data_IF_645865634148
#
_entry.id   IF_645865634148
#
_cell.length_a   1.000
_cell.length_b   1.000
_cell.length_c   1.000
_cell.angle_alpha   90.00
_cell.angle_beta   90.00
_cell.angle_gamma   90.00
#
_symmetry.space_group_name_H-M   'P 1'
#
loop_
_entity.id
_entity.type
_entity.pdbx_description
1 polymer ?
#
# COMPACT_ATOMS: atom_id res chain seq x y z
N UNK A 1 -5.85 33.36 2.08
CA UNK A 1 -4.99 32.28 2.49
C UNK A 1 -5.56 31.21 1.18
N UNK A 2 -5.50 30.47 0.44
CA UNK A 2 -5.78 29.86 -0.41
C UNK A 2 -5.89 28.36 0.60
N UNK A 3 -7.40 27.74 -0.04
CA UNK A 3 -7.86 26.91 0.58
C UNK A 3 -7.28 25.74 -0.21
N UNK A 4 -7.18 24.55 -0.01
CA UNK A 4 -6.98 22.78 -0.13
C UNK A 4 -8.11 21.95 -0.14
N UNK A 5 -8.41 21.18 -1.23
CA UNK A 5 -9.00 19.95 -0.97
C UNK A 5 -8.12 19.24 -0.79
N UNK A 6 -8.17 18.17 0.22
CA UNK A 6 -7.48 16.50 0.34
C UNK A 6 -8.10 15.72 -0.02
N UNK A 7 -8.18 14.68 -0.94
CA UNK A 7 -9.39 13.80 -0.99
C UNK A 7 -8.38 12.39 -0.88
N UNK A 8 -8.92 11.75 0.82
CA UNK A 8 -8.25 10.62 0.97
C UNK A 8 -7.56 10.87 1.61
N UNK A 9 -8.22 9.58 3.57
CA UNK A 9 -7.09 9.84 4.65
C UNK A 9 -6.45 9.03 4.75
N UNK A 10 -5.96 8.50 3.54
CA UNK A 10 -4.50 7.34 3.40
C UNK A 10 -3.16 8.35 3.81
N UNK A 11 -2.08 7.59 3.44
CA UNK A 11 -0.72 7.82 4.31
C UNK A 11 -0.34 9.37 3.12
N UNK A 12 -0.94 8.73 2.01
CA UNK A 12 -0.64 10.18 0.93
C UNK A 12 -1.33 11.41 1.38
N UNK A 13 -2.80 11.66 1.57
CA UNK A 13 -3.55 12.47 2.28
C UNK A 13 -2.89 12.99 3.75
N UNK A 14 -3.09 12.22 4.37
CA UNK A 14 -2.26 12.68 5.44
C UNK A 14 -0.84 13.50 5.60
N UNK A 15 -0.27 12.76 4.87
CA UNK A 15 1.18 13.55 4.73
C UNK A 15 0.64 15.10 3.97
N UNK A 16 -0.02 15.08 2.56
CA UNK A 16 -0.23 16.18 2.09
C UNK A 16 -1.00 16.88 2.91
N UNK A 17 -1.85 16.91 4.18
CA UNK A 17 -2.97 17.73 4.67
C UNK A 17 -1.52 18.70 5.64
N UNK A 18 -0.98 17.78 6.46
CA UNK A 18 0.92 17.68 7.19
C UNK A 18 1.52 19.00 6.73
N UNK A 19 1.52 18.96 5.07
CA UNK A 19 2.71 19.58 4.35
C UNK A 19 2.34 20.82 4.27
N UNK A 20 0.99 20.87 3.26
CA UNK A 20 0.53 21.80 2.64
C UNK A 20 -0.19 22.97 4.36
N UNK A 21 -0.45 22.24 5.28
CA UNK A 21 -0.50 23.81 6.27
C UNK A 21 0.53 23.94 7.01
N UNK A 22 1.66 23.16 6.72
CA UNK A 22 3.34 23.54 6.61
C UNK A 22 3.60 24.98 5.43
N UNK A 23 2.78 24.60 4.57
CA UNK A 23 2.94 25.88 3.81
C UNK A 23 2.17 26.98 3.29
N UNK A 24 1.33 27.33 5.13
CA UNK A 24 0.33 27.98 5.35
C UNK A 24 -1.13 28.28 4.43
N UNK A 25 -1.42 27.21 3.88
CA UNK A 25 -2.62 26.96 3.12
C UNK A 25 -3.82 26.37 3.65
N UNK A 26 -4.94 26.79 4.12
CA UNK A 26 -6.21 26.64 4.73
C UNK A 26 -6.71 24.92 4.34
N UNK A 27 -6.42 23.78 4.86
CA UNK A 27 -6.70 22.35 4.38
C UNK A 27 -7.77 22.08 4.96
N UNK A 28 -8.80 21.23 3.90
CA UNK A 28 -9.48 20.61 4.55
C UNK A 28 -9.33 19.07 3.87
N UNK A 29 -9.23 18.21 4.76
CA UNK A 29 -9.15 16.67 4.27
C UNK A 29 -10.10 15.95 4.12
N UNK A 30 -10.91 15.67 3.31
CA UNK A 30 -12.16 14.35 3.08
C UNK A 30 -11.60 12.59 3.36
N UNK A 31 -12.12 12.51 3.86
CA UNK A 31 -11.86 10.92 4.45
C UNK A 31 -12.94 9.92 4.57
N UNK A 32 -13.42 8.62 4.09
CA UNK A 32 -14.50 7.73 4.02
C UNK A 32 -14.27 7.28 5.51
N UNK A 33 -12.90 7.03 6.10
CA UNK A 33 -12.60 6.68 7.06
C UNK A 33 -12.16 7.48 8.63
N UNK A 34 -12.28 7.85 10.08
CA UNK A 34 -11.89 8.49 10.81
C UNK A 34 -10.61 8.37 11.17
N UNK A 35 -9.87 6.88 10.73
CA UNK A 35 -8.46 6.59 11.37
C UNK A 35 -7.24 6.77 10.37
N UNK A 36 -6.44 6.76 10.15
CA UNK A 36 -4.95 6.49 9.11
C UNK A 36 -4.89 4.99 9.22
N UNK A 37 -4.50 4.32 8.22
CA UNK A 37 -4.46 2.78 8.93
C UNK A 37 -2.81 2.82 8.26
N UNK A 38 -2.01 1.97 9.26
CA UNK A 38 -0.32 1.75 9.15
C UNK A 38 -0.17 0.48 8.16
N UNK A 39 -0.56 0.73 7.18
CA UNK A 39 -0.39 -0.61 6.20
C UNK A 39 0.55 -1.16 6.58
N UNK A 40 2.36 -1.30 6.71
CA UNK A 40 3.24 -2.00 6.85
C UNK A 40 3.06 -2.38 8.47
N UNK A 41 2.50 -2.19 9.11
CA UNK A 41 2.02 -2.76 10.58
C UNK A 41 1.00 -3.70 10.67
N UNK A 42 0.03 -4.23 9.46
CA UNK A 42 -0.93 -4.97 9.38
C UNK A 42 -0.43 -6.25 9.25
N UNK A 43 1.02 -6.59 9.15
CA UNK A 43 1.38 -8.11 8.46
C UNK A 43 1.69 -8.56 9.84
N UNK A 44 1.50 -8.21 10.88
CA UNK A 44 1.45 -8.40 12.68
C UNK A 44 0.22 -9.21 13.19
N UNK A 45 -1.12 -8.62 12.75
CA UNK A 45 -2.05 -8.51 13.53
C UNK A 45 -2.87 -10.10 12.64
N UNK A 46 -2.46 -10.70 11.36
CA UNK A 46 -3.15 -12.42 11.67
C UNK A 46 -2.28 -13.28 12.33
N UNK A 47 -1.07 -13.00 13.04
CA UNK A 47 -0.47 -13.48 13.91
C UNK A 47 -0.20 -12.98 15.43
N UNK A 48 -1.42 -12.15 15.53
CA UNK A 48 -1.83 -11.82 17.29
C UNK A 48 -0.79 -10.80 17.54
N UNK A 49 0.65 -10.64 16.86
CA UNK A 49 1.70 -9.76 17.43
C UNK A 49 1.39 -8.50 17.49
N UNK A 50 -0.01 -7.84 16.93
CA UNK A 50 -0.53 -6.65 16.84
C UNK A 50 -1.62 -6.59 16.85
N UNK A 51 -2.87 -5.26 17.55
CA UNK A 51 -3.82 -5.35 17.59
C UNK A 51 -4.15 -4.17 16.05
N UNK A 52 -5.69 -3.90 16.18
CA UNK A 52 -6.15 -2.97 14.95
C UNK A 52 -5.55 -1.13 15.67
N UNK A 53 -5.51 -0.88 16.94
CA UNK A 53 -5.55 0.21 17.29
C UNK A 53 -4.28 0.46 17.56
N UNK A 54 -2.98 -0.74 17.21
CA UNK A 54 -1.45 -0.26 17.25
C UNK A 54 -1.41 0.09 16.16
N UNK A 55 -1.63 -0.26 14.95
CA UNK A 55 -1.55 -0.11 13.39
C UNK A 55 -2.75 1.15 12.44
N UNK A 56 -3.10 1.90 13.89
CA UNK A 56 -4.36 3.11 13.39
C UNK A 56 -4.32 3.82 14.06
N UNK A 57 -4.13 5.22 13.70
CA UNK A 57 -4.37 6.70 14.42
C UNK A 57 -5.93 7.66 14.10
N UNK A 58 -6.60 8.22 15.13
CA UNK A 58 -7.41 8.86 14.81
C UNK A 58 -6.90 10.15 13.98
N UNK A 59 -7.98 10.18 12.92
CA UNK A 59 -7.78 11.72 12.12
C UNK A 59 -8.00 12.92 12.60
N UNK A 60 -8.88 12.58 13.59
CA UNK A 60 -9.41 13.75 14.57
C UNK A 60 -7.80 14.11 15.64
N UNK A 61 -7.11 13.13 16.00
CA UNK A 61 -5.95 13.48 16.63
C UNK A 61 -5.32 15.13 15.60
N UNK A 62 -4.47 13.53 14.43
CA UNK A 62 -3.87 14.57 13.56
C UNK A 62 -4.34 16.02 13.23
N UNK A 63 -6.12 16.04 13.02
CA UNK A 63 -6.57 17.79 12.44
C UNK A 63 -6.53 18.72 13.15
N UNK A 64 -6.67 18.36 14.95
CA UNK A 64 -6.35 18.95 15.90
C UNK A 64 -4.92 19.74 16.03
N UNK A 65 -4.30 18.61 15.64
CA UNK A 65 -2.33 18.63 16.04
C UNK A 65 -2.14 19.92 15.01
N UNK A 66 -2.28 19.17 13.61
CA UNK A 66 -1.96 20.43 12.54
C UNK A 66 -2.68 21.69 11.94
N UNK A 67 -3.76 21.59 12.85
CA UNK A 67 -4.64 23.00 12.37
C UNK A 67 -5.38 22.51 11.04
N UNK A 68 -5.84 21.13 10.99
CA UNK A 68 -6.29 20.91 9.40
C UNK A 68 -8.05 20.62 9.45
N UNK A 69 -8.95 20.91 8.73
CA UNK A 69 -10.46 20.62 8.88
C UNK A 69 -10.49 19.27 8.81
N UNK A 70 -11.02 18.39 8.98
CA UNK A 70 -11.90 17.01 8.62
C UNK A 70 -13.19 16.78 8.54
N UNK A 71 -13.71 16.25 7.24
CA UNK A 71 -14.55 15.78 6.79
C UNK A 71 -15.10 14.61 6.36
N UNK A 72 -15.70 13.78 7.26
CA UNK A 72 -15.66 12.15 7.19
C UNK A 72 -17.14 11.84 6.28
N UNK A 73 -16.29 12.01 4.86
CA UNK A 73 -17.21 12.02 3.90
C UNK A 73 -16.73 10.85 2.58
N UNK A 74 -17.34 10.29 1.96
CA UNK A 74 -16.95 9.52 0.26
C UNK A 74 -16.85 9.89 -0.44
N UNK A 75 -15.33 10.43 -1.40
CA UNK A 75 -15.93 10.94 -2.94
C UNK A 75 -16.55 10.22 -3.73
N UNK A 76 -17.13 10.45 -4.53
CA UNK A 76 -18.28 10.21 -5.36
C UNK A 76 -18.07 10.05 -7.04
N UNK A 77 -17.54 11.16 -7.00
CA UNK A 77 -17.13 12.12 -8.15
C UNK A 77 -16.41 12.67 -8.49
N UNK A 78 -15.35 12.96 -9.75
CA UNK A 78 -14.19 13.94 -9.68
C UNK A 78 -14.35 14.20 -11.48
N UNK A 79 -14.66 15.55 -11.66
CA UNK A 79 -15.00 16.08 -12.93
C UNK A 79 -13.43 17.03 -13.03
N UNK A 80 -12.59 16.96 -13.92
CA UNK A 80 -11.54 17.78 -14.43
C UNK A 80 -12.00 18.79 -15.43
N UNK A 81 -12.75 18.62 -15.83
CA UNK A 81 -13.03 20.08 -16.83
C UNK A 81 -13.76 20.81 -16.29
N UNK A 82 -14.76 20.66 -15.68
CA UNK A 82 -16.21 21.66 -15.24
C UNK A 82 -15.43 21.31 -13.49
N UNK A 83 -14.16 21.20 -13.04
CA UNK A 83 -13.20 21.31 -11.48
C UNK A 83 -14.61 20.64 -10.40
N UNK A 84 -14.91 20.16 -10.71
CA UNK A 84 -15.95 19.86 -9.22
C UNK A 84 -15.50 18.45 -8.51
N UNK A 85 -15.51 18.29 -7.50
CA UNK A 85 -15.65 16.90 -6.45
C UNK A 85 -17.31 17.04 -5.77
N UNK A 86 -17.56 16.02 -6.65
CA UNK A 86 -18.59 15.17 -5.40
C UNK A 86 -18.64 14.10 -4.51
N UNK A 87 -19.30 14.50 -3.32
CA UNK A 87 -18.70 13.79 -1.85
C UNK A 87 -20.01 13.15 -1.92
N UNK A 88 -20.46 11.86 -1.12
CA UNK A 88 -22.09 11.36 -1.25
C UNK A 88 -22.98 11.92 -0.09
N UNK A 89 -22.64 12.32 0.73
CA UNK A 89 -23.32 13.16 1.83
C UNK A 89 -23.32 14.76 1.87
N UNK A 90 -22.35 15.37 1.45
CA UNK A 90 -21.90 16.82 1.52
C UNK A 90 -22.89 17.59 -0.15
N UNK A 91 -22.64 16.73 -1.22
CA UNK A 91 -22.86 17.22 -1.92
C UNK A 91 -21.74 17.99 -3.15
N UNK A 92 -22.32 18.25 -4.13
CA UNK A 92 -20.75 19.13 -4.71
C UNK A 92 -20.32 19.99 -4.15
N UNK A 93 -19.02 19.86 -4.51
CA UNK A 93 -18.23 20.50 -4.17
C UNK A 93 -17.53 21.89 -5.40
N UNK A 94 -18.25 22.84 -5.18
CA UNK A 94 -17.71 23.76 -6.68
C UNK A 94 -16.43 24.33 -6.51
N UNK A 95 -15.76 24.04 -8.09
CA UNK A 95 -14.59 24.45 -8.44
C UNK A 95 -13.53 25.24 -7.04
N UNK A 96 -12.88 23.99 -6.34
CA UNK A 96 -11.97 23.91 -5.56
C UNK A 96 -10.81 24.41 -6.45
N UNK A 97 -10.10 25.80 -5.71
CA UNK A 97 -8.78 26.10 -6.51
C UNK A 97 -7.96 25.15 -6.82
N UNK A 98 -7.45 24.80 -5.32
CA UNK A 98 -6.24 23.40 -5.15
C UNK A 98 -7.15 22.13 -4.22
N UNK A 99 -7.16 21.42 -5.34
CA UNK A 99 -6.95 19.95 -5.27
C UNK A 99 -5.78 18.82 -5.12
N UNK A 100 -5.90 17.83 -3.72
CA UNK A 100 -4.94 17.00 -3.80
C UNK A 100 -5.48 15.49 -4.12
N UNK A 101 -5.60 15.01 -5.00
CA UNK A 101 -6.10 13.32 -5.11
C UNK A 101 -5.76 12.59 -4.43
N UNK A 102 -5.78 11.93 -3.41
CA UNK A 102 -4.98 10.34 -2.71
C UNK A 102 -5.73 9.82 -2.30
N UNK A 103 -6.72 9.23 -2.60
CA UNK A 103 -7.60 8.08 -2.84
C UNK A 103 -7.44 6.65 -2.91
N UNK A 104 -5.66 6.39 -3.24
CA UNK A 104 -5.26 5.02 -3.09
C UNK A 104 -5.29 4.45 -4.19
N UNK A 105 -5.60 2.99 -4.17
CA UNK A 105 -6.26 1.97 -5.46
C UNK A 105 -6.71 1.11 -4.66
N UNK A 106 -7.58 0.78 -5.79
CA UNK A 106 -8.65 -0.11 -5.97
C UNK A 106 -7.97 -1.41 -5.91
N UNK A 107 -8.50 -3.06 -5.62
CA UNK A 107 -7.64 -3.77 -5.86
C UNK A 107 -7.92 -4.98 -7.29
N UNK A 108 -7.38 -5.22 -8.16
CA UNK A 108 -7.48 -5.74 -9.19
C UNK A 108 -8.51 -6.67 -8.89
N UNK A 109 -9.68 -6.81 -9.62
CA UNK A 109 -10.53 -8.08 -9.73
C UNK A 109 -10.12 -9.28 -10.21
N UNK A 110 -10.25 -10.76 -9.34
CA UNK A 110 -10.19 -11.97 -9.68
C UNK A 110 -11.76 -12.64 -9.17
N UNK A 111 -11.57 -13.73 -10.33
CA UNK A 111 -12.92 -14.48 -9.84
C UNK A 111 -12.73 -15.63 -9.07
N UNK A 112 -13.69 -15.29 -7.86
CA UNK A 112 -13.58 -16.08 -6.86
C UNK A 112 -12.95 -15.70 -5.88
N UNK A 113 -12.39 -13.76 -5.82
CA UNK A 113 -11.68 -12.99 -4.66
C UNK A 113 -11.95 -13.52 -3.59
N UNK A 114 -13.61 -13.91 -3.23
CA UNK A 114 -14.24 -13.79 -2.56
C UNK A 114 -13.80 -15.14 -1.26
N UNK A 115 -13.30 -16.30 -1.99
CA UNK A 115 -12.90 -16.76 -1.29
C UNK A 115 -11.64 -16.87 -0.33
N UNK A 116 -11.10 -16.05 -0.72
CA UNK A 116 -9.29 -15.31 -0.35
C UNK A 116 -9.49 -14.43 1.14
N UNK A 117 -7.79 -14.48 2.12
CA UNK A 117 -8.02 -13.47 3.04
C UNK A 117 -7.34 -12.52 2.23
N UNK A 118 -6.91 -11.06 2.79
CA UNK A 118 -5.65 -9.96 2.33
C UNK A 118 -5.52 -9.92 3.80
N UNK A 119 -4.48 -8.83 3.54
CA UNK A 119 -3.75 -8.24 4.80
C UNK A 119 -4.14 -6.60 3.93
N UNK A 120 -4.03 -6.24 2.81
CA UNK A 120 -4.01 -5.43 2.36
C UNK A 120 -5.68 -4.52 1.69
N UNK A 121 -6.00 -3.67 2.00
CA UNK A 121 -7.36 -3.07 2.12
C UNK A 121 -7.91 -2.25 3.38
N UNK A 122 -9.53 -3.21 3.18
CA UNK A 122 -9.79 -2.63 4.95
C UNK A 122 -9.17 -3.30 5.97
N UNK A 123 -8.88 -2.88 7.05
CA UNK A 123 -8.57 -3.74 8.56
C UNK A 123 -9.62 -5.06 9.12
N UNK A 124 -10.82 -4.84 8.49
CA UNK A 124 -11.23 -6.23 8.86
C UNK A 124 -10.71 -7.26 8.27
N UNK A 125 -9.98 -6.75 7.49
CA UNK A 125 -9.56 -8.67 5.98
C UNK A 125 -8.29 -8.99 7.03
N UNK A 126 -7.59 -8.19 7.91
CA UNK A 126 -6.34 -8.66 8.16
C UNK A 126 -7.26 -9.66 9.62
N UNK A 127 -8.13 -9.05 10.34
CA UNK A 127 -8.93 -9.47 11.57
C UNK A 127 -9.40 -10.96 10.64
N UNK A 128 -9.94 -10.80 9.40
CA UNK A 128 -10.71 -12.28 9.34
C UNK A 128 -10.03 -13.61 8.85
N UNK A 129 -8.62 -12.46 8.29
CA UNK A 129 -7.35 -13.79 8.22
C UNK A 129 -6.57 -13.98 9.15
N UNK A 130 -6.82 -13.44 10.76
CA UNK A 130 -6.22 -13.71 11.82
C UNK A 130 -7.44 -14.86 12.48
N UNK A 131 -8.70 -14.58 12.78
CA UNK A 131 -9.47 -15.74 12.77
C UNK A 131 -9.25 -17.03 11.76
N UNK A 132 -8.94 -16.80 10.43
CA UNK A 132 -8.98 -18.35 9.62
C UNK A 132 -7.40 -18.94 10.61
N UNK A 133 -6.88 -18.21 10.44
CA UNK A 133 -5.37 -19.10 10.98
C UNK A 133 -5.83 -19.46 12.57
N UNK A 134 -6.55 -18.93 13.37
CA UNK A 134 -6.58 -19.42 14.72
C UNK A 134 -7.37 -20.54 14.60
N UNK A 135 -8.39 -20.88 13.56
CA UNK A 135 -9.18 -21.94 13.33
C UNK A 135 -8.62 -22.89 12.68
N UNK A 136 -7.34 -23.13 12.26
CA UNK A 136 -6.90 -23.96 11.55
C UNK A 136 -6.04 -24.02 12.82
N UNK A 137 -4.92 -23.90 13.61
CA UNK A 137 -4.27 -24.09 14.30
C UNK A 137 -5.11 -25.00 15.49
N UNK A 138 -6.67 -24.16 16.24
CA UNK A 138 -7.79 -24.99 16.79
C UNK A 138 -7.63 -26.53 16.37
N UNK A 139 -7.83 -26.46 14.58
CA UNK A 139 -8.00 -27.99 13.99
C UNK A 139 -6.75 -28.78 14.04
N UNK A 140 -5.25 -28.49 14.51
CA UNK A 140 -4.48 -29.23 14.62
C UNK A 140 -3.75 -29.00 12.91
N UNK A 141 -3.65 -28.23 12.17
CA UNK A 141 -2.80 -28.13 10.77
C UNK A 141 -3.51 -27.93 9.74
N UNK A 142 -3.17 -27.86 8.69
CA UNK A 142 -3.84 -27.58 7.27
C UNK A 142 -3.02 -27.11 6.24
N UNK A 143 -3.35 -26.83 4.73
CA UNK A 143 -2.91 -26.25 3.81
C UNK A 143 -2.76 -25.29 3.64
N UNK A 144 -2.21 -24.02 3.36
CA UNK A 144 -1.76 -22.64 3.50
C UNK A 144 -1.01 -21.92 2.18
N UNK A 145 -2.10 -21.72 1.50
CA UNK A 145 -1.70 -21.17 0.26
C UNK A 145 -1.28 -19.55 0.53
N UNK A 146 -0.15 -18.80 0.39
CA UNK A 146 0.10 -17.41 0.17
C UNK A 146 0.22 -17.06 -0.69
N UNK A 147 -0.19 -15.64 -1.29
CA UNK A 147 0.67 -14.99 -2.70
C UNK A 147 -0.10 -13.85 -3.30
N UNK A 148 0.75 -13.12 -4.01
CA UNK A 148 0.75 -11.93 -4.41
C UNK A 148 0.29 -11.76 -5.98
N UNK A 149 -1.04 -10.97 -6.42
CA UNK A 149 -1.05 -10.95 -7.61
C UNK A 149 -0.08 -9.86 -8.53
N UNK A 150 -0.19 -9.95 -10.33
CA UNK A 150 0.82 -8.99 -10.85
C UNK A 150 -0.39 -8.30 -11.66
N UNK A 151 -0.28 -6.65 -11.91
CA UNK A 151 -1.28 -5.89 -13.30
C UNK A 151 -0.39 -5.97 -14.29
N UNK A 152 -0.87 -6.44 -15.41
CA UNK A 152 -0.20 -6.68 -16.54
C UNK A 152 -0.23 -4.92 -17.35
N UNK A 153 -0.91 -3.97 -16.64
CA UNK A 153 -0.93 -2.50 -17.49
C UNK A 153 -0.34 -2.02 -16.83
N UNK A 154 0.21 -1.83 -15.19
CA UNK A 154 1.22 -1.25 -14.82
C UNK A 154 1.67 -2.33 -13.74
N UNK A 155 3.00 -2.27 -13.91
CA UNK A 155 4.28 -2.94 -12.86
C UNK A 155 4.08 -2.40 -11.86
N UNK A 156 4.03 -0.90 -11.24
CA UNK A 156 4.02 -0.51 -10.42
C UNK A 156 3.46 -1.02 -9.22
N UNK A 157 2.65 -1.09 -9.43
CA UNK A 157 0.96 -1.69 -8.47
C UNK A 157 0.36 -2.87 -7.50
N UNK A 158 2.20 -3.52 -8.08
CA UNK A 158 2.47 -4.87 -7.51
C UNK A 158 2.92 -4.87 -5.79
N UNK A 159 1.81 -5.99 -5.18
CA UNK A 159 2.13 -5.38 -3.53
C UNK A 159 2.90 -6.61 -2.77
N UNK A 160 3.81 -7.05 -3.54
CA UNK A 160 4.70 -8.06 -3.29
C UNK A 160 5.15 -8.14 -1.44
N UNK A 161 5.54 -7.55 -1.62
CA UNK A 161 6.41 -7.06 0.25
C UNK A 161 5.62 -7.29 1.16
N UNK A 162 4.64 -6.90 1.94
CA UNK A 162 3.59 -7.66 2.41
C UNK A 162 3.55 -9.06 2.42
N UNK A 163 3.02 -9.35 1.13
CA UNK A 163 2.86 -10.90 1.17
C UNK A 163 4.51 -11.90 1.76
N UNK A 164 5.07 -11.40 1.23
CA UNK A 164 6.46 -11.93 1.98
C UNK A 164 6.63 -12.06 3.52
N UNK A 165 6.55 -10.58 4.18
CA UNK A 165 6.81 -10.73 5.61
C UNK A 165 5.49 -11.62 5.97
N UNK A 166 4.09 -11.48 5.69
CA UNK A 166 3.53 -12.23 6.31
C UNK A 166 3.39 -13.74 5.89
N UNK A 167 4.13 -14.07 5.17
CA UNK A 167 4.39 -15.58 4.48
C UNK A 167 5.27 -15.81 6.09
N UNK A 168 6.63 -15.34 6.21
CA UNK A 168 7.65 -15.17 7.11
C UNK A 168 7.41 -15.45 8.73
N UNK A 169 6.29 -14.32 9.01
CA UNK A 169 5.70 -14.25 10.37
C UNK A 169 4.68 -15.29 10.93
N UNK A 170 4.09 -15.53 9.45
CA UNK A 170 3.10 -17.01 9.84
C UNK A 170 4.16 -17.94 10.10
N UNK A 171 5.11 -18.67 9.04
CA UNK A 171 6.06 -19.40 9.67
C UNK A 171 6.65 -19.49 10.84
N UNK A 172 6.94 -17.85 11.13
CA UNK A 172 7.59 -17.97 12.83
C UNK A 172 6.61 -18.13 13.92
N UNK A 173 5.33 -17.74 13.56
CA UNK A 173 4.48 -17.83 14.44
C UNK A 173 4.00 -19.42 15.15
N UNK A 174 4.19 -20.05 13.64
CA UNK A 174 3.47 -21.81 13.86
C UNK A 174 4.68 -22.52 14.56
N UNK A 175 6.11 -22.02 14.33
CA UNK A 175 7.36 -22.57 14.84
C UNK A 175 7.38 -22.28 16.56
N UNK A 176 6.77 -21.14 16.87
CA UNK A 176 6.46 -20.57 18.53
C UNK A 176 5.56 -21.48 19.20
N UNK A 177 4.80 -21.90 18.26
CA UNK A 177 3.64 -22.82 18.73
C UNK A 177 4.23 -23.89 19.11
N UNK A 178 5.06 -24.49 18.19
CA UNK A 178 5.25 -25.87 18.00
C UNK A 178 4.69 -26.78 17.03
N UNK A 179 3.97 -26.15 16.54
CA UNK A 179 3.00 -26.91 15.47
C UNK A 179 3.53 -26.29 13.98
N UNK A 180 4.62 -26.65 13.56
CA UNK A 180 4.40 -25.90 12.24
C UNK A 180 4.60 -26.94 11.22
N UNK A 181 4.96 -28.30 11.75
CA UNK A 181 5.16 -29.22 10.84
C UNK A 181 3.84 -29.76 10.63
N UNK A 182 2.82 -29.51 11.22
CA UNK A 182 1.62 -30.03 10.99
C UNK A 182 0.72 -28.96 9.61
N UNK A 183 1.64 -28.06 9.09
CA UNK A 183 0.73 -27.51 8.20
C UNK A 183 1.78 -27.42 6.99
N UNK A 184 1.21 -27.53 5.65
CA UNK A 184 2.00 -27.18 4.41
C UNK A 184 1.98 -25.89 3.51
N UNK A 185 2.71 -25.55 3.73
CA UNK A 185 2.94 -24.14 3.17
C UNK A 185 3.49 -23.89 2.24
N UNK A 186 2.26 -22.99 0.59
CA UNK A 186 2.96 -22.80 -0.70
C UNK A 186 2.96 -21.32 -0.71
N UNK A 187 3.70 -20.73 -1.15
CA UNK A 187 4.08 -19.52 -1.86
C UNK A 187 3.84 -19.46 -3.35
N UNK A 188 2.55 -18.80 -3.84
CA UNK A 188 2.53 -18.46 -5.30
C UNK A 188 2.36 -17.27 -5.91
N UNK A 189 2.88 -17.20 -7.13
CA UNK A 189 2.46 -16.19 -7.84
C UNK A 189 2.72 -16.33 -9.18
N UNK A 190 2.16 -15.49 -10.01
CA UNK A 190 1.79 -15.79 -11.36
C UNK A 190 2.74 -15.03 -12.32
N UNK A 191 4.22 -14.20 -11.83
CA UNK A 191 5.20 -13.65 -12.21
C UNK A 191 6.37 -14.91 -11.96
N UNK A 192 7.09 -15.45 -12.93
CA UNK A 192 8.51 -15.89 -12.82
C UNK A 192 9.42 -15.82 -11.85
N UNK A 193 9.25 -14.60 -11.50
CA UNK A 193 10.49 -14.29 -10.57
C UNK A 193 9.43 -12.93 -9.53
N UNK A 194 8.96 -13.63 -8.44
CA UNK A 194 8.15 -12.41 -7.50
C UNK A 194 8.90 -12.10 -6.73
N UNK A 195 8.52 -10.84 -6.77
CA UNK A 195 10.24 -9.76 -6.08
C UNK A 195 11.24 -9.35 -6.97
N UNK A 196 11.39 -9.49 -8.32
CA UNK A 196 12.74 -9.26 -9.38
C UNK A 196 12.52 -7.53 -8.98
N UNK A 197 11.53 -6.63 -8.40
CA UNK A 197 11.87 -5.48 -8.22
C UNK A 197 13.14 -5.38 -7.19
N UNK A 198 12.96 -6.06 -6.37
CA UNK A 198 13.67 -5.93 -4.90
C UNK A 198 15.23 -5.84 -4.73
N UNK A 199 15.61 -6.53 -6.18
CA UNK A 199 17.09 -6.95 -6.86
C UNK A 199 17.73 -8.51 -6.73
N UNK A 200 18.48 -8.78 -7.26
CA UNK A 200 18.67 -9.85 -7.43
C UNK A 200 19.27 -10.53 -5.96
N UNK A 201 19.93 -9.70 -5.70
CA UNK A 201 20.62 -10.63 -3.96
C UNK A 201 19.41 -10.46 -3.07
N UNK A 202 18.56 -9.78 -2.99
CA UNK A 202 17.00 -10.03 -2.02
C UNK A 202 16.35 -11.36 -2.65
N UNK A 203 16.26 -11.24 -4.25
CA UNK A 203 15.10 -12.35 -4.30
C UNK A 203 16.18 -13.73 -4.39
N UNK A 204 17.46 -14.14 -4.83
CA UNK A 204 18.39 -14.76 -3.90
C UNK A 204 18.17 -15.28 -2.73
N UNK A 205 18.53 -14.34 -1.71
CA UNK A 205 17.84 -14.33 -0.05
C UNK A 205 16.94 -15.20 0.45
N UNK A 206 15.63 -14.28 -0.70
CA UNK A 206 14.69 -15.05 -0.52
C UNK A 206 14.06 -16.45 -0.84
N UNK A 207 14.69 -16.94 -1.82
CA UNK A 207 15.04 -17.88 -2.38
C UNK A 207 14.94 -19.13 -1.52
N UNK A 208 16.36 -19.04 -0.75
CA UNK A 208 17.08 -19.29 0.19
C UNK A 208 16.56 -19.90 1.44
N UNK A 209 15.56 -18.59 1.93
CA UNK A 209 14.90 -18.51 3.39
C UNK A 209 13.12 -19.55 3.10
N UNK A 210 13.03 -19.95 1.93
CA UNK A 210 11.49 -19.81 1.27
C UNK A 210 12.09 -21.91 1.50
N UNK A 211 13.26 -22.37 0.85
CA UNK A 211 13.78 -23.62 0.99
C UNK A 211 14.36 -23.97 2.87
N UNK A 212 14.79 -23.04 2.92
CA UNK A 212 15.41 -23.36 4.55
C UNK A 212 13.79 -23.12 5.06
N UNK A 213 12.84 -22.81 5.38
CA UNK A 213 12.07 -23.05 5.80
C UNK A 213 10.65 -24.33 5.60
N UNK A 214 11.18 -24.61 4.74
CA UNK A 214 10.35 -25.88 3.88
C UNK A 214 8.67 -25.27 3.06
N UNK A 215 8.79 -24.29 2.85
CA UNK A 215 7.97 -23.50 2.11
C UNK A 215 7.97 -23.82 0.43
N UNK A 216 6.85 -25.00 -0.08
CA UNK A 216 6.68 -25.00 -1.12
C UNK A 216 6.21 -24.05 -2.39
N UNK A 217 6.46 -23.71 -3.73
CA UNK A 217 6.62 -22.66 -4.48
C UNK A 217 5.91 -22.69 -6.10
N UNK A 218 5.46 -21.93 -6.01
CA UNK A 218 4.52 -21.98 -7.12
C UNK A 218 4.26 -20.80 -8.27
N UNK A 219 5.40 -20.89 -8.95
CA UNK A 219 5.48 -19.22 -9.80
C UNK A 219 5.20 -19.39 -11.16
N UNK A 220 4.90 -18.57 -12.15
CA UNK A 220 5.09 -18.08 -12.93
C UNK A 220 3.41 -18.94 -13.65
N UNK A 221 2.76 -19.13 -12.93
CA UNK A 221 1.09 -19.48 -13.79
C UNK A 221 0.27 -18.67 -13.39
N UNK A 222 -0.57 -18.42 -14.08
CA UNK A 222 -1.81 -17.48 -13.93
C UNK A 222 -2.49 -17.82 -13.39
N UNK A 223 -3.27 -17.14 -12.81
CA UNK A 223 -4.48 -18.11 -11.93
C UNK A 223 -6.12 -17.21 -12.68
N UNK A 224 -6.79 -18.42 -13.08
CA UNK A 224 -8.04 -18.51 -13.56
C UNK A 224 -8.90 -17.95 -12.49
N UNK A 225 -9.04 -18.57 -11.52
CA UNK A 225 -9.96 -18.21 -9.96
C UNK A 225 -9.44 -18.84 -9.00
N UNK A 226 -10.36 -18.57 -7.59
CA UNK A 226 -10.14 -18.94 -6.77
C UNK A 226 -11.20 -19.76 -6.30
N UNK A 227 -11.08 -20.66 -5.86
CA UNK A 227 -12.15 -21.61 -4.75
C UNK A 227 -12.07 -21.83 -3.82
N UNK A 228 -13.16 -22.55 -2.42
CA UNK A 228 -13.31 -22.21 -1.51
C UNK A 228 -12.04 -23.33 -0.89
N UNK A 229 -11.44 -23.97 -1.97
CA UNK A 229 -10.64 -24.99 -1.02
C UNK A 229 -9.42 -25.14 -1.90
N UNK A 230 -9.20 -23.94 -2.49
CA UNK A 230 -7.70 -23.77 -3.90
C UNK A 230 -7.60 -22.77 -4.51
N UNK A 231 -6.93 -22.86 -5.08
CA UNK A 231 -6.87 -21.54 -6.61
C UNK A 231 -6.53 -22.80 -8.04
N UNK A 232 -7.32 -21.91 -8.68
CA UNK A 232 -7.36 -23.06 -10.26
C UNK A 232 -6.25 -22.01 -11.16
N UNK A 233 -5.27 -22.76 -11.92
CA UNK A 233 -4.60 -21.71 -12.71
C UNK A 233 -5.23 -21.72 -14.07
N UNK A 234 -4.84 -21.54 -14.86
CA UNK A 234 -5.11 -21.04 -16.72
C UNK A 234 -4.96 -22.65 -17.06
N UNK A 235 -3.90 -23.44 -16.61
CA UNK A 235 -3.48 -24.92 -17.50
C UNK A 235 -4.51 -25.64 -16.56
N UNK A 236 -5.61 -25.39 -15.50
CA UNK A 236 -6.42 -26.19 -15.18
C UNK A 236 -6.03 -27.16 -13.98
N UNK A 237 -4.28 -27.21 -14.09
CA UNK A 237 -4.35 -27.37 -12.20
C UNK A 237 -4.43 -26.50 -11.23
N UNK A 238 -4.77 -27.24 -9.97
CA UNK A 238 -5.39 -26.91 -8.78
C UNK A 238 -4.33 -27.36 -8.31
N UNK A 239 -4.05 -25.86 -7.51
CA UNK A 239 -3.77 -26.02 -5.83
C UNK A 239 -4.63 -26.06 -4.70
N UNK A 240 -4.41 -27.27 -3.85
CA UNK A 240 -5.38 -27.07 -3.03
C UNK A 240 -4.63 -26.71 -1.91
N UNK A 241 -5.87 -25.62 -1.18
CA UNK A 241 -5.63 -25.17 0.23
C UNK A 241 -7.01 -25.04 0.67
N UNK A 242 -6.23 -25.27 2.51
CA UNK A 242 -7.68 -24.78 3.25
C UNK A 242 -7.73 -23.45 4.15
N UNK A 243 -6.29 -22.50 3.79
CA UNK A 243 -6.36 -21.22 3.98
C UNK A 243 -5.69 -20.25 2.43
N UNK A 244 -6.32 -19.83 1.46
CA UNK A 244 -5.95 -19.02 0.65
C UNK A 244 -5.55 -17.40 1.20
N UNK A 245 -4.51 -17.00 1.29
CA UNK A 245 -4.20 -15.76 1.24
C UNK A 245 -3.73 -14.86 0.04
N UNK A 246 -4.28 -13.75 -0.44
CA UNK A 246 -3.95 -13.55 -1.67
C UNK A 246 -4.28 -12.06 -1.71
N UNK A 247 -2.63 -11.63 -1.85
CA UNK A 247 -2.47 -9.53 -2.21
C UNK A 247 -2.92 -9.39 -3.79
N UNK A 248 -3.63 -8.54 -4.05
CA UNK A 248 -3.83 -8.59 -5.33
C UNK A 248 -3.48 -6.94 -5.74
N UNK A 249 -2.73 -7.05 -7.28
CA UNK A 249 -2.18 -6.36 -7.30
C UNK A 249 -3.14 -4.81 -7.43
N UNK A 250 -2.66 -3.62 -7.20
CA UNK A 250 -3.66 -2.35 -7.25
C UNK A 250 -3.99 -1.78 -8.74
N UNK A 251 -5.33 -1.30 -8.90
CA UNK A 251 -5.83 -0.56 -9.95
C UNK A 251 -6.36 0.85 -9.63
N UNK A 252 -5.96 1.92 -10.50
CA UNK A 252 -7.21 2.96 -10.56
C UNK A 252 -8.38 3.16 -9.61
N UNK A 253 -8.83 3.92 -8.37
CA UNK A 253 -9.80 3.59 -7.71
C UNK A 253 -10.86 3.73 -8.90
N UNK A 254 -11.92 3.58 -8.07
CA UNK A 254 -13.23 3.10 -9.30
C UNK A 254 -13.76 4.90 -9.44
N UNK A 255 -13.69 5.60 -8.33
CA UNK A 255 -13.67 6.96 -8.42
C UNK A 255 -13.01 7.98 -9.89
N UNK A 256 -11.97 7.64 -9.56
CA UNK A 256 -10.88 7.96 -10.39
C UNK A 256 -11.12 7.29 -12.03
N UNK A 257 -11.12 6.06 -12.02
CA UNK A 257 -11.30 5.48 -13.18
C UNK A 257 -12.72 5.54 -14.15
N UNK A 258 -13.56 6.12 -13.02
CA UNK A 258 -15.40 6.78 -14.07
C UNK A 258 -14.97 8.14 -14.34
N UNK A 259 -14.21 8.88 -13.79
CA UNK A 259 -13.56 10.45 -13.89
C UNK A 259 -12.97 10.48 -15.60
N UNK A 260 -13.03 11.97 -15.61
CA UNK A 260 -12.52 12.23 -16.57
C UNK A 260 -10.83 12.90 -16.31
N UNK A 261 -10.66 12.34 -15.35
CA UNK A 261 -9.29 13.02 -15.21
C UNK A 261 -8.28 12.03 -16.07
N UNK A 262 -7.04 12.15 -16.88
CA UNK A 262 -6.24 12.19 -17.09
C UNK A 262 -5.67 10.83 -16.77
N UNK A 263 -5.58 9.05 -17.36
CA UNK A 263 -5.54 7.92 -16.71
C UNK A 263 -4.52 7.22 -17.88
N UNK A 264 -3.82 6.42 -17.62
CA UNK A 264 -2.89 5.66 -17.72
C UNK A 264 -3.94 4.39 -17.83
N UNK A 265 -3.57 3.26 -18.30
CA UNK A 265 -4.60 1.87 -18.99
C UNK A 265 -4.57 1.40 -17.79
N UNK A 266 -4.01 1.18 -16.64
CA UNK A 266 -4.29 0.65 -15.49
C UNK A 266 -5.61 1.68 -14.34
N UNK A 267 -5.98 2.88 -14.91
CA UNK A 267 -6.86 3.75 -14.32
C UNK A 267 -6.36 4.56 -13.34
N UNK A 268 -4.66 4.63 -13.44
CA UNK A 268 -4.39 5.74 -12.27
C UNK A 268 -3.92 7.14 -13.23
N UNK A 269 -4.19 8.19 -12.54
CA UNK A 269 -4.25 9.52 -12.47
C UNK A 269 -3.21 9.80 -13.48
N UNK A 270 -2.70 10.27 -14.43
CA UNK A 270 -1.52 10.90 -14.97
C UNK A 270 -0.90 12.00 -14.46
N UNK A 271 0.22 12.37 -14.18
CA UNK A 271 1.08 13.28 -13.15
C UNK A 271 2.38 13.53 -13.85
N UNK A 272 2.74 14.71 -13.91
CA UNK A 272 3.97 15.55 -14.31
C UNK A 272 4.87 14.78 -13.01
N UNK A 273 5.96 15.21 -13.44
CA UNK A 273 7.60 14.99 -12.36
C UNK A 273 7.25 15.80 -11.03
N UNK A 274 6.14 17.18 -11.35
CA UNK A 274 5.92 17.68 -9.99
C UNK A 274 4.42 17.10 -9.23
N UNK A 275 4.00 16.46 -9.61
CA UNK A 275 2.85 15.37 -9.07
C UNK A 275 1.69 16.63 -9.46
N UNK A 276 1.65 17.45 -10.63
CA UNK A 276 0.58 18.24 -11.05
C UNK A 276 -0.24 17.17 -11.95
N UNK A 277 -2.22 17.11 -11.67
CA UNK A 277 -2.94 16.52 -13.19
C UNK A 277 -2.21 16.91 -14.43
N UNK A 278 -2.06 15.79 -15.74
CA UNK A 278 -2.10 16.58 -16.42
C UNK A 278 -3.27 17.63 -16.98
N UNK A 279 -3.08 18.63 -17.67
CA UNK A 279 -3.94 19.38 -18.28
C UNK A 279 -5.30 20.10 -17.34
N UNK A 280 -4.48 19.78 -15.93
CA UNK A 280 -5.65 20.09 -15.00
C UNK A 280 -5.16 21.23 -13.79
N UNK A 281 -5.25 22.61 -14.51
CA UNK A 281 -4.19 24.09 -13.12
C UNK A 281 -4.93 23.70 -11.80
N UNK A 282 -3.69 23.53 -10.58
CA UNK A 282 -4.77 23.31 -9.27
C UNK A 282 -4.75 22.27 -8.96
N UNK A 283 -4.91 21.06 -9.54
CA UNK A 283 -4.64 20.22 -9.00
C UNK A 283 -3.47 19.02 -9.44
N UNK A 284 -3.26 17.60 -8.09
CA UNK A 284 -2.29 16.99 -8.04
C UNK A 284 -2.68 15.69 -7.76
N UNK A 285 -1.79 14.66 -7.78
CA UNK A 285 -2.06 13.11 -7.30
C UNK A 285 -0.92 12.61 -6.75
N UNK A 286 -1.55 11.96 -5.71
CA UNK A 286 0.01 11.50 -4.92
C UNK A 286 -0.18 10.25 -4.53
N UNK A 287 0.92 9.18 -4.03
CA UNK A 287 0.97 8.27 -3.37
C UNK A 287 0.33 7.05 -4.72
N UNK A 288 -0.61 6.07 -4.23
CA UNK A 288 -0.92 4.81 -4.99
C UNK A 288 -1.90 5.28 -6.01
N UNK A 289 -2.78 6.51 -6.16
CA UNK A 289 -3.51 7.18 -7.04
C UNK A 289 -3.22 7.91 -8.22
N UNK A 290 -1.94 8.03 -8.34
CA UNK A 290 -0.69 8.80 -9.57
C UNK A 290 -0.30 7.60 -9.90
N UNK A 291 -0.29 7.62 -11.30
CA UNK A 291 0.66 6.99 -12.49
C UNK A 291 2.03 7.31 -11.97
N UNK A 292 2.99 6.53 -11.44
CA UNK A 292 4.32 6.74 -11.41
C UNK A 292 4.98 6.65 -12.75
N UNK A 293 5.79 7.44 -13.39
CA UNK A 293 6.74 7.79 -14.25
C UNK A 293 8.11 7.25 -13.59
N UNK A 294 9.09 6.91 -14.47
CA UNK A 294 10.14 6.32 -14.17
C UNK A 294 10.96 4.87 -14.68
N UNK A 295 11.86 4.23 -14.04
CA UNK A 295 12.52 2.93 -13.72
C UNK A 295 11.62 2.21 -13.92
N UNK A 296 11.70 0.71 -14.58
CA UNK A 296 11.33 -0.50 -14.24
C UNK A 296 10.59 -0.82 -13.32
N UNK A 297 11.32 -0.89 -11.72
CA UNK A 297 11.84 -1.07 -10.95
C UNK A 297 10.70 -0.21 -10.09
N UNK A 298 10.05 1.03 -10.36
CA UNK A 298 9.68 1.88 -9.91
C UNK A 298 8.27 1.32 -9.00
N UNK A 299 8.09 1.78 -7.57
CA UNK A 299 7.23 0.65 -6.78
C UNK A 299 6.14 2.27 -5.86
N UNK A 300 4.63 1.68 -6.19
CA UNK A 300 3.89 2.74 -5.11
C UNK A 300 4.34 2.33 -3.71
N UNK A 301 5.21 2.71 -2.85
CA UNK A 301 5.40 2.96 -1.49
C UNK A 301 4.70 4.08 -0.69
N UNK A 302 4.65 3.32 0.62
CA UNK A 302 4.25 4.63 1.63
C UNK A 302 4.99 6.04 1.75
N UNK A 303 6.60 6.04 1.32
CA UNK A 303 7.56 6.97 1.76
C UNK A 303 7.48 7.69 0.18
N UNK A 304 7.57 7.06 -0.96
CA UNK A 304 7.16 7.67 -2.00
C UNK A 304 5.73 8.86 -1.96
N UNK A 305 5.01 8.14 -1.38
CA UNK A 305 3.83 9.03 -1.36
C UNK A 305 3.72 10.17 -0.34
N UNK A 306 4.83 10.28 0.99
CA UNK A 306 5.12 11.34 1.36
C UNK A 306 5.81 12.14 0.43
N UNK A 307 6.59 11.82 0.34
CA UNK A 307 7.58 12.40 -0.75
C UNK A 307 6.67 13.09 -1.78
N UNK A 308 6.12 12.37 -2.57
CA UNK A 308 4.78 13.23 -3.21
C UNK A 308 4.13 14.34 -2.58
N UNK A 309 3.61 14.29 -1.34
CA UNK A 309 2.92 15.16 -0.62
C UNK A 309 3.89 16.33 -0.37
N UNK A 310 4.95 15.92 0.20
CA UNK A 310 5.75 16.85 0.61
C UNK A 310 5.87 18.35 -1.07
N UNK A 311 6.70 17.60 -1.80
CA UNK A 311 6.71 18.00 -3.06
C UNK A 311 5.69 18.92 -3.43
N UNK A 312 4.73 18.24 -3.58
CA UNK A 312 3.42 19.00 -4.55
C UNK A 312 2.32 20.45 -3.35
N UNK A 313 3.03 19.97 -2.11
CA UNK A 313 2.87 21.33 -1.20
C UNK A 313 3.63 22.15 -1.80
N UNK A 314 4.76 22.29 -1.30
CA UNK A 314 6.27 23.35 -2.17
C UNK A 314 6.07 23.65 -3.42
N UNK A 315 5.33 22.43 -4.29
CA UNK A 315 5.25 23.39 -5.90
C UNK A 315 4.09 24.10 -5.99
N UNK A 316 2.77 23.73 -5.03
CA UNK A 316 1.54 24.42 -5.14
C UNK A 316 2.02 26.26 -4.24
N UNK A 317 2.58 25.77 -3.50
CA UNK A 317 3.00 27.21 -2.64
C UNK A 317 3.76 28.23 -3.35
N UNK A 318 4.66 27.61 -4.30
CA UNK A 318 5.67 28.38 -5.68
C UNK A 318 4.75 28.91 -6.50
N UNK A 319 3.32 28.37 -6.97
CA UNK A 319 2.81 28.28 -8.34
C UNK A 319 1.11 29.02 -7.81
N UNK A 320 1.12 29.24 -6.56
CA UNK A 320 -0.24 29.85 -6.15
C UNK A 320 -0.12 30.79 -4.83
N UNK A 321 0.89 30.86 -3.95
CA UNK A 321 1.09 31.59 -2.97
C UNK A 321 2.48 32.43 -2.87
N UNK A 322 3.22 32.59 -4.58
CA UNK A 322 4.52 33.23 -4.81
C UNK A 322 5.60 33.37 -4.01
N UNK A 323 5.66 31.82 -3.37
CA UNK A 323 7.24 32.04 -2.72
C UNK A 323 7.99 31.41 -3.96
N UNK A 324 9.33 31.93 -3.42
CA UNK A 324 10.30 31.78 -4.12
C UNK A 324 10.74 30.18 -3.85
N UNK A 325 11.81 29.41 -5.03
CA UNK A 325 12.23 28.38 -5.04
C UNK A 325 12.13 27.70 -6.13
N UNK A 326 13.03 26.61 -6.38
CA UNK A 326 12.83 25.77 -7.79
C UNK A 326 11.50 24.81 -7.48
N UNK A 327 10.97 24.29 -8.57
CA UNK A 327 9.83 22.88 -8.22
C UNK A 327 10.54 21.64 -7.91
N UNK A 328 10.19 20.93 -7.03
CA UNK A 328 10.50 19.58 -7.03
C UNK A 328 10.31 18.51 -7.18
N UNK A 329 10.84 17.76 -8.36
CA UNK A 329 10.37 16.70 -8.82
C UNK A 329 10.21 15.48 -8.03
N UNK A 330 9.76 14.21 -8.13
CA UNK A 330 9.42 12.84 -7.39
C UNK A 330 10.66 11.78 -8.26
N UNK A 331 10.67 12.02 -9.39
CA UNK A 331 10.96 10.95 -10.48
C UNK A 331 12.55 10.31 -9.71
N UNK A 332 13.55 11.64 -9.45
CA UNK A 332 14.92 11.11 -9.01
C UNK A 332 14.91 10.77 -7.51
N UNK A 333 13.82 10.72 -7.29
CA UNK A 333 14.12 10.37 -5.44
C UNK A 333 13.59 8.82 -5.40
N UNK A 334 13.15 7.69 -6.65
CA UNK A 334 12.27 6.97 -6.31
C UNK A 334 13.48 6.04 -6.12
N UNK A 335 12.47 4.81 -5.21
CA UNK A 335 13.88 4.16 -4.88
C UNK A 335 12.86 3.00 -3.74
N UNK A 336 13.30 1.66 -3.90
CA UNK A 336 12.70 0.43 -3.20
C UNK A 336 13.60 0.43 -2.06
N UNK A 337 12.87 1.02 -1.14
CA UNK A 337 12.95 0.75 0.17
C UNK A 337 11.91 0.22 0.83
N UNK A 338 12.71 -1.40 1.38
CA UNK A 338 11.88 -2.41 2.80
C UNK A 338 12.35 -3.02 3.59
N UNK A 339 11.93 -2.27 4.43
CA UNK A 339 12.31 -3.82 5.89
C UNK A 339 11.34 -5.44 6.24
N UNK A 340 11.54 -5.97 5.57
CA UNK A 340 11.10 -7.40 5.36
C UNK A 340 11.41 -7.91 6.58
N UNK A 341 10.35 -7.88 7.48
CA UNK A 341 10.39 -8.73 9.04
C UNK A 341 9.65 -9.87 8.54
N UNK A 342 10.26 -10.74 9.02
CA UNK A 342 10.37 -12.26 9.43
C UNK A 342 10.40 -12.90 10.34
N UNK A 343 9.53 -12.38 11.56
CA UNK A 343 9.11 -12.50 12.90
C UNK A 343 10.53 -12.94 13.91
N UNK A 344 11.70 -13.22 13.62
CA UNK A 344 12.70 -13.23 14.03
C UNK A 344 13.65 -12.85 13.46
N UNK A 345 14.12 -11.95 12.75
CA UNK A 345 14.96 -10.99 12.05
C UNK A 345 14.26 -10.11 10.86
N UNK A 346 14.28 -9.20 10.04
CA UNK A 346 14.22 -8.31 8.99
C UNK A 346 15.59 -8.73 7.85
N UNK A 347 15.22 -8.41 6.91
CA UNK A 347 16.22 -7.86 5.67
C UNK A 347 15.64 -6.92 5.47
N UNK A 348 16.53 -5.75 5.36
CA UNK A 348 16.90 -4.71 5.09
C UNK A 348 16.45 -4.33 3.04
N UNK A 349 15.89 -4.12 2.22
CA UNK A 349 16.11 -4.25 1.09
C UNK A 349 16.37 -2.41 -0.09
N UNK A 350 17.13 -2.55 -0.41
CA UNK A 350 17.71 -1.00 -0.68
C UNK A 350 18.00 -0.99 -2.12
N UNK A 351 16.84 -0.36 -3.11
CA UNK A 351 17.40 -0.33 -4.39
C UNK A 351 16.90 1.28 -5.54
N UNK A 352 17.74 1.76 -5.96
CA UNK A 352 17.75 2.71 -6.70
C UNK A 352 18.40 2.32 -8.21
N UNK A 353 18.71 3.70 -8.75
CA UNK A 353 19.23 3.41 -10.39
C UNK A 353 20.71 3.23 -9.86
N UNK A 354 21.29 3.23 -8.98
CA UNK A 354 22.36 3.14 -8.66
C UNK A 354 22.83 2.22 -8.13
N UNK A 355 22.21 1.73 -6.98
CA UNK A 355 22.74 0.86 -6.06
C UNK A 355 21.64 -0.52 -5.50
N UNK A 356 22.15 -1.82 -5.39
CA UNK A 356 21.05 -2.67 -5.07
C UNK A 356 21.89 -3.22 -3.91
N UNK A 357 21.41 -3.25 -2.53
CA UNK A 357 21.89 -3.32 -1.69
C UNK A 357 20.23 -3.95 -0.37
N UNK A 358 20.71 -5.62 0.21
CA UNK A 358 20.47 -6.82 0.83
C UNK A 358 20.98 -6.95 1.81
N UNK A 359 20.22 -6.28 3.63
CA UNK A 359 21.35 -6.42 4.93
C UNK A 359 20.08 -7.41 5.33
N UNK A 360 20.93 -8.59 5.61
CA UNK A 360 20.49 -9.39 6.75
C UNK A 360 20.51 -9.17 7.78
N UNK A 361 19.33 -8.99 8.54
CA UNK A 361 19.60 -8.35 10.34
C UNK A 361 18.81 -9.42 11.16
N UNK A 362 19.31 -10.57 11.57
CA UNK A 362 18.74 -11.32 12.47
C UNK A 362 18.52 -10.88 13.41
N UNK A 363 17.50 -11.30 14.38
CA UNK A 363 16.63 -10.46 15.67
C UNK A 363 16.44 -9.34 15.58
N UNK A 364 17.46 -8.33 15.99
CA UNK A 364 17.26 -6.56 15.55
C UNK A 364 16.88 -6.09 15.13
N UNK A 365 16.39 -6.58 13.56
CA UNK A 365 15.71 -6.15 12.43
C UNK A 365 14.28 -6.23 13.25
N UNK A 366 13.37 -7.63 13.53
CA UNK A 366 12.64 -7.42 13.91
C UNK A 366 11.74 -6.12 14.60
N UNK A 367 12.80 -5.81 15.78
CA UNK A 367 12.55 -5.08 17.04
C UNK A 367 12.68 -3.57 15.92
N UNK A 368 14.14 -3.16 15.31
CA UNK A 368 13.81 -2.43 14.56
C UNK A 368 12.22 -1.93 13.64
N UNK A 369 12.12 -3.04 12.53
CA UNK A 369 10.58 -2.47 12.29
C UNK A 369 9.79 -2.41 13.73
N UNK A 370 9.44 -2.86 14.46
CA UNK A 370 8.18 -2.49 15.34
C UNK A 370 8.20 -1.29 15.81
N UNK A 371 10.00 -0.87 16.41
CA UNK A 371 10.06 0.42 16.18
C UNK A 371 9.76 1.68 15.82
N UNK A 372 10.13 1.03 14.42
CA UNK A 372 9.58 2.23 13.26
C UNK A 372 8.34 2.98 13.42
N UNK A 373 7.04 1.30 13.40
CA UNK A 373 6.33 1.51 13.40
C UNK A 373 5.49 2.64 14.74
N UNK A 374 6.18 2.61 15.65
CA UNK A 374 6.12 3.64 16.80
C UNK A 374 6.54 4.93 16.88
N UNK A 375 7.75 4.95 16.12
CA UNK A 375 8.35 6.21 15.62
C UNK A 375 7.60 6.46 14.80
N UNK A 376 7.21 6.06 13.63
CA UNK A 376 6.14 6.82 12.77
C UNK A 376 4.67 7.47 13.57
N UNK A 377 4.46 6.03 14.15
CA UNK A 377 3.09 7.43 14.35
C UNK A 377 3.37 8.71 15.60
N UNK A 378 4.53 8.34 16.03
CA UNK A 378 5.19 9.95 16.94
C UNK A 378 5.42 10.73 16.28
N UNK A 379 5.98 10.29 15.14
CA UNK A 379 6.59 11.76 13.48
C UNK A 379 5.25 12.38 13.84
N UNK A 380 4.26 11.89 13.15
CA UNK A 380 2.97 12.14 13.01
C UNK A 380 2.03 13.26 14.01
N UNK A 381 2.56 13.26 15.04
CA UNK A 381 2.16 14.13 15.93
C UNK A 381 3.28 15.19 16.42
N UNK A 382 4.62 14.78 16.00
CA UNK A 382 5.34 15.34 16.57
C UNK A 382 5.98 16.97 15.80
N UNK A 383 5.78 16.30 14.06
CA UNK A 383 6.22 17.50 12.85
C UNK A 383 4.78 18.33 13.10
#
# INVERSE_FOLDING_TARGET
MHKVLILGGGIGGVASAIAFRKQGFEVELVSERDYLFIYPLAIWIPVGSMQFKDVSMPLSKLARKHGFSLTIDRVAALDGDAKTVTLEKTGVLDSPALVVVALGASKLKHEGIEHTCSICGKPEESLRLKEKIEALVARGGGRIALGFGGNPKDASAVRGGPGFELLFNLDYHLKTLGIRDEFEITFFAPMAEPGARMGKKALSAMAAMLKAKNIATRYGKKISRFEPDGIVFEDQRKLESDLTMFIPAGEGDAVIRRSNLPQNSAGFICIDDYCRIEGIKGWYAVGDAAALEGPEWKAKQGHIAELMAGNAACNAAIEHSGRQGAMKGYQAHLNVLCMMDMGDGAGVVYKNSLREVFIPMPIVGHWLKQSWGHYYKLSKLWI
#
